data_IF_772583925772
#
_entry.id   IF_772583925772
#
_cell.length_a   1.000
_cell.length_b   1.000
_cell.length_c   1.000
_cell.angle_alpha   90.00
_cell.angle_beta   90.00
_cell.angle_gamma   90.00
#
_symmetry.space_group_name_H-M   'P 1'
#
loop_
_entity.id
_entity.type
_entity.pdbx_description
1 polymer ?
#
# COMPACT_ATOMS: atom_id res chain seq x y z
N UNK A 1 20.49 24.28 -76.46
CA UNK A 1 20.74 23.19 -75.57
C UNK A 1 21.57 23.71 -73.99
N UNK A 2 20.51 23.35 -73.38
CA UNK A 2 21.52 23.69 -71.82
C UNK A 2 21.83 21.92 -71.55
N UNK A 3 23.26 21.73 -70.69
CA UNK A 3 22.98 20.24 -70.16
C UNK A 3 23.10 20.61 -68.84
N UNK A 4 22.19 19.44 -67.99
CA UNK A 4 21.91 19.78 -66.59
C UNK A 4 23.31 18.90 -65.67
N UNK A 5 23.11 19.30 -64.43
CA UNK A 5 23.33 18.37 -63.96
C UNK A 5 23.11 19.39 -61.89
N UNK A 6 22.22 18.91 -61.58
CA UNK A 6 21.93 19.18 -59.96
C UNK A 6 21.70 17.82 -59.43
N UNK A 7 23.10 17.79 -58.34
CA UNK A 7 23.33 16.56 -57.55
C UNK A 7 22.23 16.22 -56.77
N UNK A 8 21.50 15.47 -56.90
CA UNK A 8 20.49 15.28 -55.75
C UNK A 8 21.12 14.32 -54.34
N UNK A 9 21.94 15.25 -53.27
CA UNK A 9 21.67 14.72 -52.53
C UNK A 9 20.86 14.23 -51.18
N UNK A 10 20.44 13.06 -51.06
CA UNK A 10 19.49 12.00 -50.84
C UNK A 10 20.19 11.76 -49.29
N UNK A 11 20.18 12.89 -48.32
CA UNK A 11 20.71 12.50 -47.03
C UNK A 11 19.74 11.68 -46.47
N UNK A 12 20.11 9.95 -46.04
CA UNK A 12 19.15 9.59 -45.57
C UNK A 12 19.07 9.82 -43.88
N UNK A 13 17.94 10.15 -43.23
CA UNK A 13 18.05 10.82 -42.11
C UNK A 13 17.48 9.02 -41.12
N UNK A 14 18.42 8.31 -40.82
CA UNK A 14 18.14 7.52 -39.76
C UNK A 14 17.77 7.84 -38.54
N UNK A 15 16.53 8.21 -37.90
CA UNK A 15 16.43 7.98 -36.82
C UNK A 15 15.80 7.28 -35.93
N UNK A 16 16.97 6.97 -35.45
CA UNK A 16 17.41 6.13 -34.07
C UNK A 16 16.38 6.44 -32.93
N UNK A 17 14.98 5.73 -33.21
CA UNK A 17 14.04 5.26 -32.05
C UNK A 17 14.70 4.78 -30.88
N UNK A 18 14.94 5.69 -29.59
CA UNK A 18 15.73 4.96 -28.80
C UNK A 18 13.81 4.36 -27.99
N UNK A 19 14.11 2.91 -27.99
CA UNK A 19 12.80 2.44 -27.07
C UNK A 19 13.65 2.56 -25.75
N UNK A 20 13.03 3.33 -24.78
CA UNK A 20 13.57 3.54 -23.23
C UNK A 20 12.15 2.28 -22.76
N UNK A 21 12.31 1.23 -22.70
CA UNK A 21 12.12 0.47 -21.92
C UNK A 21 12.40 0.67 -20.47
N UNK A 22 11.47 1.42 -19.65
CA UNK A 22 11.20 1.30 -18.18
C UNK A 22 10.75 0.38 -17.92
N UNK A 23 11.58 -0.25 -17.42
CA UNK A 23 10.97 -1.34 -15.96
C UNK A 23 9.96 -0.78 -15.33
N UNK A 24 8.45 -0.23 -15.41
CA UNK A 24 7.90 -0.16 -14.19
C UNK A 24 7.60 -1.61 -13.63
N UNK A 25 8.16 -1.87 -12.67
CA UNK A 25 7.72 -2.52 -11.95
C UNK A 25 6.32 -2.67 -11.88
N UNK A 26 5.13 -3.87 -12.02
CA UNK A 26 3.85 -3.60 -12.38
C UNK A 26 3.69 -4.16 -10.76
N UNK A 27 2.57 -3.66 -10.09
CA UNK A 27 2.10 -3.75 -8.98
C UNK A 27 1.53 -5.08 -8.63
N UNK A 28 1.97 -5.79 -7.77
CA UNK A 28 1.12 -6.53 -7.10
C UNK A 28 -0.57 -6.82 -7.79
N UNK A 29 -1.03 -8.00 -7.91
CA UNK A 29 -2.17 -8.32 -7.89
C UNK A 29 -2.82 -9.51 -6.79
N UNK A 30 -4.35 -9.44 -6.87
CA UNK A 30 -4.60 -10.48 -5.63
C UNK A 30 -4.65 -11.74 -6.89
N UNK A 31 -4.78 -13.18 -5.88
CA UNK A 31 -5.12 -14.29 -6.96
C UNK A 31 -6.12 -14.31 -8.03
N UNK A 32 -5.95 -15.17 -9.11
CA UNK A 32 -6.68 -14.92 -10.18
C UNK A 32 -8.03 -15.66 -9.70
N UNK A 33 -9.09 -14.82 -10.43
CA UNK A 33 -10.37 -15.19 -9.78
C UNK A 33 -10.89 -14.32 -8.17
N UNK A 34 -10.11 -13.78 -7.90
CA UNK A 34 -10.06 -12.59 -6.71
C UNK A 34 -10.12 -11.37 -6.43
N UNK A 35 -10.91 -10.73 -5.79
CA UNK A 35 -10.38 -9.24 -5.28
C UNK A 35 -9.91 -9.32 -3.71
N UNK A 36 -8.58 -8.70 -3.25
CA UNK A 36 -8.32 -8.38 -1.52
C UNK A 36 -8.77 -7.07 -1.74
N UNK A 37 -9.14 -6.41 -0.73
CA UNK A 37 -9.17 -5.21 0.33
C UNK A 37 -8.20 -5.40 1.38
N UNK A 38 -7.07 -4.32 0.97
CA UNK A 38 -6.11 -4.11 1.88
C UNK A 38 -6.31 -2.56 2.55
N UNK A 39 -6.86 -2.84 4.10
CA UNK A 39 -6.95 -1.20 4.51
C UNK A 39 -5.38 -0.88 5.43
N UNK A 40 -5.00 -0.01 5.00
CA UNK A 40 -3.70 0.82 5.31
C UNK A 40 -3.94 1.79 6.25
N UNK A 41 -2.68 2.50 7.56
CA UNK A 41 -3.08 2.88 7.88
C UNK A 41 -1.67 2.79 8.66
N UNK A 42 -1.40 4.30 9.60
CA UNK A 42 -0.35 4.75 10.49
C UNK A 42 -0.79 4.11 11.31
N UNK A 43 0.49 4.06 12.70
CA UNK A 43 -0.19 3.65 13.80
C UNK A 43 -0.74 5.41 14.51
N UNK A 44 -1.28 4.83 15.85
CA UNK A 44 -2.37 6.24 16.11
C UNK A 44 -1.48 6.92 17.20
N UNK A 45 -1.71 8.01 17.30
CA UNK A 45 -1.03 9.67 18.09
C UNK A 45 0.05 8.89 19.20
N UNK A 46 1.46 9.63 18.88
CA UNK A 46 2.02 9.09 20.05
C UNK A 46 2.89 10.16 20.60
N UNK A 47 3.10 10.29 21.61
CA UNK A 47 4.07 11.27 22.50
C UNK A 47 5.55 11.07 22.01
N UNK A 48 6.54 11.76 22.69
CA UNK A 48 7.62 11.77 22.75
C UNK A 48 8.65 10.58 22.43
N UNK A 49 8.04 9.67 23.74
CA UNK A 49 8.90 8.54 24.31
C UNK A 49 7.73 7.42 22.77
N UNK A 50 7.41 7.69 21.82
CA UNK A 50 7.09 7.02 20.70
C UNK A 50 5.96 5.89 21.27
N UNK A 51 5.37 5.84 22.55
CA UNK A 51 4.08 5.34 22.95
C UNK A 51 2.95 5.77 22.28
N UNK A 52 2.10 5.47 22.31
CA UNK A 52 0.60 5.74 22.29
C UNK A 52 0.11 6.94 23.18
N UNK A 53 -0.14 7.96 23.38
CA UNK A 53 -0.55 9.35 23.95
C UNK A 53 -2.45 8.87 24.21
N UNK A 54 -2.54 9.79 24.40
CA UNK A 54 -4.33 9.47 26.01
C UNK A 54 -5.37 9.67 24.36
N UNK A 55 -4.83 10.09 23.43
CA UNK A 55 -5.72 10.47 22.16
C UNK A 55 -5.37 9.37 21.27
N UNK A 56 -4.32 8.83 20.71
CA UNK A 56 -3.55 7.56 20.58
C UNK A 56 -4.35 6.48 20.87
N UNK A 57 -4.68 6.10 22.07
CA UNK A 57 -5.14 5.11 22.54
C UNK A 57 -6.84 5.71 22.60
N UNK A 58 -7.94 6.44 22.59
CA UNK A 58 -8.91 6.71 21.91
C UNK A 58 -9.07 6.40 20.89
N UNK A 59 -8.06 6.90 19.49
CA UNK A 59 -8.01 6.70 17.89
C UNK A 59 -7.57 4.42 17.98
N UNK A 60 -7.28 4.36 18.49
CA UNK A 60 -7.00 2.69 18.30
C UNK A 60 -8.21 1.97 18.99
N UNK A 61 -9.06 2.75 19.58
CA UNK A 61 -10.19 2.07 20.40
C UNK A 61 -11.32 2.08 19.04
N UNK A 62 -11.04 3.35 18.64
CA UNK A 62 -12.57 3.93 17.60
C UNK A 62 -12.07 3.06 15.78
N UNK A 63 -11.01 2.65 15.73
CA UNK A 63 -10.74 1.54 14.85
C UNK A 63 -11.78 0.42 14.50
N UNK A 64 -12.23 -0.05 15.69
CA UNK A 64 -12.91 -0.78 15.68
C UNK A 64 -14.53 -0.66 14.73
N UNK A 65 -15.15 0.49 14.98
CA UNK A 65 -16.04 1.25 14.94
C UNK A 65 -15.99 1.31 13.11
N UNK A 66 -15.08 1.57 12.97
CA UNK A 66 -14.17 2.04 11.61
C UNK A 66 -14.07 1.35 10.36
N UNK A 67 -14.13 0.15 11.04
CA UNK A 67 -13.94 -1.30 9.74
C UNK A 67 -15.03 -1.99 9.84
N UNK A 68 -15.52 -1.77 11.02
CA UNK A 68 -16.93 -2.63 11.16
C UNK A 68 -17.83 -2.97 10.05
N UNK A 69 -18.45 -3.95 9.67
CA UNK A 69 -18.79 -4.23 8.29
C UNK A 69 -17.77 -4.77 7.84
N UNK A 70 -16.73 -4.38 7.62
CA UNK A 70 -15.50 -4.84 6.56
C UNK A 70 -15.09 -6.19 6.40
N UNK A 71 -15.52 -6.98 6.93
CA UNK A 71 -15.01 -8.39 7.24
C UNK A 71 -13.59 -8.54 7.44
N UNK A 72 -12.98 -8.25 8.23
CA UNK A 72 -12.06 -8.26 8.24
C UNK A 72 -11.20 -9.57 8.94
N UNK A 73 -9.98 -10.55 8.44
CA UNK A 73 -9.85 -11.79 8.56
C UNK A 73 -8.01 -11.89 9.15
N UNK A 74 -7.70 -10.89 8.92
CA UNK A 74 -6.16 -10.59 9.13
C UNK A 74 -5.24 -9.28 9.79
N UNK A 75 -4.72 -9.06 10.55
CA UNK A 75 -3.88 -8.17 11.20
C UNK A 75 -2.18 -8.31 10.93
N UNK A 76 -2.11 -7.58 10.25
CA UNK A 76 -0.30 -7.25 9.67
C UNK A 76 -0.01 -6.23 10.79
N UNK A 77 0.82 -5.84 11.51
CA UNK A 77 2.53 -5.16 12.10
C UNK A 77 3.31 -5.16 12.20
N UNK A 78 4.07 -4.74 12.08
CA UNK A 78 5.58 -4.47 12.27
C UNK A 78 5.55 -4.67 14.03
N UNK A 79 7.13 -5.35 14.87
CA UNK A 79 7.18 -5.37 15.67
C UNK A 79 7.39 -4.00 16.57
N UNK A 80 6.93 -2.86 16.63
CA UNK A 80 7.00 -1.56 17.41
C UNK A 80 5.76 -1.65 17.78
N UNK A 81 6.31 -1.18 19.38
CA UNK A 81 4.97 -0.84 20.32
C UNK A 81 3.37 -0.29 20.26
N UNK A 82 3.91 1.17 19.11
CA UNK A 82 2.97 2.08 19.12
C UNK A 82 1.89 1.52 18.03
N UNK A 83 3.02 0.62 16.96
CA UNK A 83 2.09 -0.25 15.80
C UNK A 83 0.91 -1.24 16.68
N UNK A 84 1.58 -2.12 17.20
CA UNK A 84 1.02 -3.20 18.20
C UNK A 84 -0.39 -2.41 18.72
N UNK A 85 -0.14 -1.54 19.94
CA UNK A 85 -1.61 -0.53 20.70
C UNK A 85 -2.02 -0.44 19.66
N UNK A 86 -2.07 0.27 18.38
CA UNK A 86 -2.94 0.95 17.42
C UNK A 86 -3.72 -0.58 17.39
N UNK A 87 -3.56 -1.47 17.14
CA UNK A 87 -4.89 -2.67 16.27
C UNK A 87 -5.08 -3.55 17.21
N UNK A 88 -4.02 -3.73 18.53
CA UNK A 88 -4.91 -4.58 19.13
C UNK A 88 -6.54 -4.73 19.99
N UNK A 89 -7.21 -3.65 20.06
CA UNK A 89 -8.58 -3.84 20.45
C UNK A 89 -9.02 -3.90 19.32
N UNK A 90 -8.41 -4.27 18.25
CA UNK A 90 -9.06 -4.22 16.39
C UNK A 90 -9.13 -6.31 16.35
N UNK A 91 -7.95 -6.32 17.04
CA UNK A 91 -7.19 -7.94 17.29
C UNK A 91 -8.09 -8.75 18.42
N UNK A 92 -8.46 -7.75 19.77
CA UNK A 92 -8.68 -8.77 20.10
C UNK A 92 -10.68 -8.68 20.21
N UNK A 93 -11.01 -7.56 19.84
CA UNK A 93 -12.40 -7.64 19.09
C UNK A 93 -13.02 -8.77 18.00
N UNK A 94 -11.93 -8.78 16.74
CA UNK A 94 -12.20 -9.56 15.94
C UNK A 94 -11.91 -11.46 16.30
N UNK A 95 -11.18 -11.28 17.43
CA UNK A 95 -10.64 -12.88 17.84
C UNK A 95 -9.38 -13.06 17.02
N UNK A 96 -8.81 -12.37 16.25
CA UNK A 96 -7.70 -12.76 15.60
C UNK A 96 -5.94 -12.35 15.99
N UNK A 97 -5.02 -13.35 15.69
CA UNK A 97 -3.79 -12.97 16.04
C UNK A 97 -3.24 -12.06 14.91
N UNK A 98 -1.80 -11.33 15.80
CA UNK A 98 -1.31 -10.03 14.90
C UNK A 98 -0.37 -10.51 14.26
N UNK A 99 -0.32 -10.40 12.88
CA UNK A 99 0.75 -10.94 11.82
C UNK A 99 1.69 -10.19 12.04
N UNK A 100 3.03 -10.54 12.79
CA UNK A 100 4.41 -9.85 13.02
C UNK A 100 5.17 -9.90 11.88
N UNK A 101 5.20 -8.71 10.96
CA UNK A 101 6.49 -7.85 10.08
C UNK A 101 7.47 -7.77 10.64
N UNK A 102 8.48 -7.70 10.07
CA UNK A 102 9.91 -6.63 10.21
C UNK A 102 9.75 -5.16 10.65
N UNK A 103 10.20 -4.64 11.29
CA UNK A 103 10.02 -3.66 12.17
C UNK A 103 9.99 -2.22 11.40
N UNK A 104 10.72 -2.04 10.93
CA UNK A 104 10.64 -1.00 9.45
C UNK A 104 11.49 -1.46 8.31
N UNK A 105 11.16 -2.24 7.72
CA UNK A 105 11.65 -2.45 6.49
C UNK A 105 10.95 -2.46 4.81
N UNK A 106 11.89 -1.63 4.60
CA UNK A 106 11.18 -1.01 2.69
C UNK A 106 11.75 -2.70 2.16
N UNK A 107 12.79 -3.15 2.21
CA UNK A 107 12.89 -4.66 1.54
C UNK A 107 11.88 -5.40 1.80
N UNK A 108 11.20 -5.30 2.93
CA UNK A 108 10.22 -6.73 3.01
C UNK A 108 9.23 -6.14 2.34
N UNK A 109 8.68 -5.10 2.14
CA UNK A 109 7.41 -4.79 1.52
C UNK A 109 6.47 -5.56 0.34
N UNK A 110 7.60 -5.90 -0.52
CA UNK A 110 7.66 -6.36 -1.72
C UNK A 110 6.72 -7.97 -0.92
N UNK A 111 7.17 -8.58 -0.22
CA UNK A 111 7.26 -10.07 0.53
C UNK A 111 5.89 -10.23 1.17
N UNK A 112 5.41 -9.12 1.97
CA UNK A 112 4.60 -8.72 2.64
C UNK A 112 3.35 -8.53 2.13
N UNK A 113 3.41 -7.75 0.94
CA UNK A 113 2.43 -7.44 0.11
C UNK A 113 2.04 -8.67 -0.75
N UNK A 114 3.16 -9.37 -1.47
CA UNK A 114 2.24 -10.99 -1.94
C UNK A 114 1.59 -12.06 -0.62
N UNK A 115 2.72 -11.97 0.48
CA UNK A 115 1.56 -12.68 1.11
C UNK A 115 0.33 -12.04 1.69
N UNK A 116 0.04 -11.32 1.87
CA UNK A 116 -1.70 -10.65 1.87
C UNK A 116 -2.03 -10.98 0.90
N UNK A 117 -1.73 -10.33 -0.40
CA UNK A 117 -2.33 -11.07 -1.38
C UNK A 117 -2.22 -12.48 -1.93
N UNK A 118 -1.65 -13.41 -1.32
CA UNK A 118 -1.97 -14.52 -1.07
C UNK A 118 -2.90 -15.55 -0.61
N UNK A 119 -2.29 -15.53 0.57
CA UNK A 119 -2.67 -16.04 1.83
C UNK A 119 -4.12 -15.51 2.18
N UNK A 120 -4.91 -14.14 1.78
CA UNK A 120 -5.67 -13.81 2.41
C UNK A 120 -6.96 -13.19 0.52
N UNK A 121 -6.79 -14.05 0.08
CA UNK A 121 -7.33 -13.99 -1.28
C UNK A 121 -9.01 -13.60 -1.13
N UNK A 122 -9.65 -12.58 -2.11
CA UNK A 122 -10.70 -12.51 -1.50
C UNK A 122 -10.97 -11.81 -0.48
N UNK A 123 -10.32 -12.00 0.35
CA UNK A 123 -10.73 -11.35 2.01
C UNK A 123 -10.05 -9.87 2.23
N UNK A 124 -10.49 -9.44 3.20
CA UNK A 124 -10.16 -7.94 3.95
C UNK A 124 -9.06 -7.87 5.22
N UNK A 125 -8.07 -7.27 5.05
CA UNK A 125 -7.00 -7.34 5.82
C UNK A 125 -6.09 -6.10 5.87
N UNK A 126 -6.07 -6.02 7.57
CA UNK A 126 -5.59 -4.81 8.05
C UNK A 126 -4.31 -4.85 8.21
N UNK A 127 -3.27 -3.72 7.28
CA UNK A 127 -2.18 -3.52 7.81
C UNK A 127 -1.39 -1.90 8.33
N UNK A 128 -1.01 -2.07 9.59
CA UNK A 128 -0.56 -0.69 9.81
C UNK A 128 0.87 -0.48 10.09
N UNK A 129 1.29 0.11 9.87
CA UNK A 129 2.41 0.81 9.73
C UNK A 129 3.34 2.22 9.80
N UNK A 130 4.59 2.64 9.38
CA UNK A 130 5.07 3.86 9.68
C UNK A 130 5.18 4.78 8.44
N UNK A 131 5.03 5.70 8.32
CA UNK A 131 4.87 6.67 7.12
C UNK A 131 6.55 6.61 6.26
N UNK A 132 7.65 6.87 7.13
CA UNK A 132 8.78 6.66 6.83
C UNK A 132 9.07 5.21 7.29
N UNK A 133 9.14 4.63 5.72
CA UNK A 133 9.45 3.36 5.34
C UNK A 133 8.05 1.89 4.80
N UNK A 134 8.04 1.31 5.99
CA UNK A 134 6.97 -0.23 5.30
C UNK A 134 5.67 0.31 5.58
N UNK A 135 5.04 1.93 5.58
CA UNK A 135 3.85 1.73 4.99
C UNK A 135 3.63 2.16 4.00
N UNK A 136 4.69 3.29 3.07
CA UNK A 136 5.15 3.52 1.95
C UNK A 136 4.73 2.46 1.25
N UNK A 137 6.26 1.93 1.74
CA UNK A 137 6.70 0.53 0.29
C UNK A 137 5.53 -0.71 0.09
N UNK A 138 4.59 -1.04 1.34
CA UNK A 138 3.68 -1.71 1.28
C UNK A 138 2.53 -1.07 0.37
N UNK A 139 2.11 0.13 0.85
CA UNK A 139 0.84 0.58 -0.42
C UNK A 139 1.29 0.90 -1.44
N UNK A 140 2.34 1.24 -2.42
CA UNK A 140 3.23 1.08 -3.80
C UNK A 140 2.89 -0.40 -4.10
N UNK A 141 3.36 -1.53 -3.57
CA UNK A 141 3.50 -2.46 -3.73
C UNK A 141 2.55 -3.24 -3.98
N UNK A 142 0.87 -2.87 -3.39
CA UNK A 142 -0.59 -3.11 -3.76
C UNK A 142 -0.96 -2.26 -4.75
N UNK A 143 -0.07 -1.36 -5.32
CA UNK A 143 -0.91 -0.49 -6.86
C UNK A 143 -1.50 0.78 -6.17
N UNK A 144 -1.12 1.04 -4.50
CA UNK A 144 -1.71 2.93 -4.40
C UNK A 144 -1.00 3.39 -5.21
N UNK A 145 -1.75 4.77 -6.04
CA UNK A 145 -1.64 5.67 -6.42
C UNK A 145 -1.58 6.85 -4.94
N UNK A 146 -0.49 8.13 -5.74
CA UNK A 146 -0.23 9.35 -4.97
C UNK A 146 0.23 8.79 -3.63
N UNK A 147 0.09 9.56 -2.32
CA UNK A 147 0.70 9.13 -1.46
C UNK A 147 0.23 8.59 -0.62
N UNK A 148 0.56 7.66 0.09
CA UNK A 148 -0.04 6.41 1.34
C UNK A 148 -0.62 7.29 2.46
N UNK A 149 -2.09 6.45 3.06
CA UNK A 149 -2.35 7.33 4.82
C UNK A 149 -0.96 8.13 5.69
N UNK A 150 -0.95 9.03 5.67
CA UNK A 150 0.38 9.75 6.32
C UNK A 150 0.06 10.34 7.47
N UNK A 151 -1.36 10.92 7.66
CA UNK A 151 -1.98 11.60 9.12
C UNK A 151 -2.23 10.34 9.92
N UNK A 152 -2.47 10.72 11.37
CA UNK A 152 -3.10 9.92 12.40
C UNK A 152 -4.38 10.09 11.96
N UNK A 153 -5.24 8.69 12.00
CA UNK A 153 -6.50 8.12 11.63
C UNK A 153 -6.81 8.23 10.09
N UNK A 154 -5.85 8.12 9.00
CA UNK A 154 -5.96 7.77 8.17
C UNK A 154 -6.74 6.90 7.44
N UNK A 155 -7.15 6.47 6.68
CA UNK A 155 -7.25 4.79 6.07
C UNK A 155 -7.26 5.21 4.93
N UNK A 156 -6.22 4.47 4.56
CA UNK A 156 -6.48 3.89 2.86
C UNK A 156 -7.05 2.49 2.36
N UNK A 157 -7.84 2.23 1.88
CA UNK A 157 -8.80 1.21 1.59
C UNK A 157 -8.61 0.62 0.13
N UNK A 158 -7.52 -0.26 0.06
CA UNK A 158 -7.04 -0.26 -1.48
C UNK A 158 -7.83 -2.07 -1.92
N UNK A 159 -8.74 -1.96 -2.63
CA UNK A 159 -9.65 -2.77 -3.32
C UNK A 159 -8.53 -3.46 -4.51
N UNK A 160 -7.78 -4.45 -4.60
CA UNK A 160 -6.86 -4.94 -4.95
C UNK A 160 -6.88 -5.83 -6.18
N UNK A 161 -7.90 -5.82 -7.69
CA UNK A 161 -7.94 -6.96 -8.23
C UNK A 161 -7.25 -7.88 -9.05
N UNK A 162 -7.10 -9.33 -9.29
CA UNK A 162 -6.27 -9.78 -9.81
C UNK A 162 -5.98 -9.59 -11.23
N UNK A 163 -7.26 -8.66 -12.17
CA UNK A 163 -6.46 -8.11 -13.10
C UNK A 163 -7.52 -6.37 -13.37
N UNK A 164 -6.60 -5.60 -14.04
CA UNK A 164 -6.86 -3.79 -13.94
C UNK A 164 -6.71 -3.25 -13.17
N UNK A 165 -7.18 -2.15 -12.94
CA UNK A 165 -7.02 -1.06 -12.05
C UNK A 165 -6.84 -1.55 -10.98
N UNK A 166 -5.90 -0.66 -9.61
CA UNK A 166 -6.54 -0.65 -7.93
C UNK A 166 -7.43 0.37 -7.94
N UNK A 167 -8.78 -0.03 -6.71
CA UNK A 167 -9.00 0.74 -6.38
C UNK A 167 -9.14 1.39 -5.27
N UNK A 168 -8.99 3.16 -4.92
CA UNK A 168 -8.44 3.38 -3.32
C UNK A 168 -10.00 3.86 -2.94
N UNK A 169 -9.89 3.95 -2.14
CA UNK A 169 -11.30 4.73 -1.09
C UNK A 169 -10.38 5.16 0.20
N UNK A 170 -10.13 6.95 0.72
CA UNK A 170 -9.71 7.05 1.84
C UNK A 170 -10.87 7.57 2.66
N UNK A 171 -10.45 7.26 3.71
CA UNK A 171 -11.48 7.59 5.52
C UNK A 171 -10.91 7.95 6.18
N UNK A 172 -11.34 8.78 7.43
CA UNK A 172 -10.67 9.36 8.61
C UNK A 172 -11.65 8.40 9.52
N UNK A 173 -10.77 8.05 10.91
CA UNK A 173 -11.59 7.86 11.81
C UNK A 173 -10.96 8.33 13.16
N UNK A 174 -11.91 8.11 14.15
CA UNK A 174 -10.45 8.70 15.54
C UNK A 174 -10.86 10.34 15.39
N UNK A 175 -10.36 10.95 16.79
CA UNK A 175 -10.64 11.73 17.64
C UNK A 175 -9.28 12.60 16.75
#
# INVERSE_FOLDING_TARGET
MRAESRRAHVMLRITLAALVSGCAASPLRSTPGTTTTVILLRHADRDESTELNAKGRERAQALVAAVSGMSITAIYSPDVARNLDTVRPLAAYLGVEITITPRVSVLAAKDIAKEILSKHAGGAVIYVGNVTGNLYAVYHQLGGPGTAPEEYGDLAILTVPDQGPVKVERRRFGP
#
